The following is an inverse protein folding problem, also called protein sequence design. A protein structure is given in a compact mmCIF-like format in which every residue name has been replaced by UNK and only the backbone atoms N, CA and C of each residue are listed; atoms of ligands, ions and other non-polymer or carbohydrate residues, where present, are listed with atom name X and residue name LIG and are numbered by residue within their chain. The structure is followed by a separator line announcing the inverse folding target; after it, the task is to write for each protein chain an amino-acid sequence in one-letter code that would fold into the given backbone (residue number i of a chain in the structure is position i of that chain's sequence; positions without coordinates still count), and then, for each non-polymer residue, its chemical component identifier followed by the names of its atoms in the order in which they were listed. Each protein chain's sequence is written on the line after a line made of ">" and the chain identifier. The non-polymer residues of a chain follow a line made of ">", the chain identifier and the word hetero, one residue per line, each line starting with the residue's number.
data_IF_864197413724
#
_entry.id   IF_864197413724
#
_cell.length_a   1.000
_cell.length_b   1.000
_cell.length_c   1.000
_cell.angle_alpha   90.00
_cell.angle_beta   90.00
_cell.angle_gamma   90.00
#
_symmetry.space_group_name_H-M   'P 1'
#
loop_
_entity.id
_entity.type
_entity.pdbx_description
1 polymer ?
#
# COMPACT_ATOMS: atom_id res chain seq x y z
N UNK A 1 23.77 0.85 0.37
CA UNK A 1 23.42 -0.53 0.91
C UNK A 1 21.94 -0.79 -0.75
N UNK A 2 22.63 -1.40 -1.40
CA UNK A 2 21.57 -2.17 -2.85
C UNK A 2 19.96 -2.93 -2.59
N UNK A 3 18.96 -2.03 -2.53
CA UNK A 3 17.97 -2.57 -2.44
C UNK A 3 17.73 -4.00 -3.51
N UNK A 4 18.09 -4.97 -3.35
CA UNK A 4 18.08 -6.06 -4.83
C UNK A 4 15.96 -5.90 -4.96
N UNK A 5 16.11 -5.56 -6.47
CA UNK A 5 14.65 -5.51 -6.75
C UNK A 5 14.54 -7.29 -6.53
N UNK A 6 14.02 -7.75 -5.65
CA UNK A 6 13.25 -9.06 -5.58
C UNK A 6 11.69 -8.89 -6.05
N UNK A 7 12.04 -9.46 -6.69
CA UNK A 7 10.33 -10.10 -7.38
C UNK A 7 10.19 -10.92 -6.49
N UNK A 8 9.38 -11.03 -5.17
CA UNK A 8 9.13 -11.83 -4.20
C UNK A 8 7.84 -12.64 -4.90
N UNK A 9 8.12 -14.05 -5.35
CA UNK A 9 7.49 -14.84 -5.80
C UNK A 9 7.08 -15.83 -5.03
N UNK A 10 5.93 -15.47 -4.20
CA UNK A 10 4.95 -15.69 -3.49
C UNK A 10 4.27 -17.16 -4.40
N UNK A 11 4.96 -18.18 -4.57
CA UNK A 11 4.07 -19.26 -4.47
C UNK A 11 4.60 -19.97 -6.31
N UNK A 12 4.69 -21.01 -6.71
CA UNK A 12 5.06 -21.28 -7.89
C UNK A 12 4.87 -22.69 -8.11
N UNK A 13 3.57 -22.92 -8.92
CA UNK A 13 3.12 -23.84 -9.92
C UNK A 13 3.53 -24.25 -10.92
N UNK A 14 4.54 -25.70 -9.99
CA UNK A 14 5.46 -25.49 -11.69
C UNK A 14 4.91 -26.80 -12.19
N UNK A 15 4.66 -26.42 -13.72
CA UNK A 15 4.83 -27.77 -14.78
C UNK A 15 5.54 -27.95 -15.17
N UNK A 16 6.36 -29.19 -16.20
CA UNK A 16 7.61 -29.31 -16.72
C UNK A 16 7.56 -27.78 -17.63
N UNK A 17 6.47 -27.42 -17.79
CA UNK A 17 6.54 -26.60 -19.71
C UNK A 17 6.38 -25.20 -19.12
N UNK A 18 5.69 -24.39 -18.07
CA UNK A 18 5.52 -23.27 -17.51
C UNK A 18 5.45 -23.28 -15.94
N UNK A 19 5.21 -21.86 -15.41
CA UNK A 19 4.94 -21.85 -14.39
C UNK A 19 4.54 -20.23 -14.06
N UNK A 20 4.11 -19.98 -13.02
CA UNK A 20 2.90 -18.61 -12.99
C UNK A 20 3.59 -18.00 -11.99
N UNK A 21 3.68 -16.81 -12.21
CA UNK A 21 4.61 -15.48 -11.52
C UNK A 21 2.98 -14.33 -10.74
N UNK A 22 3.39 -14.03 -10.30
CA UNK A 22 2.77 -13.11 -9.37
C UNK A 22 3.73 -11.93 -9.38
N UNK A 23 3.52 -10.60 -9.87
CA UNK A 23 3.98 -9.38 -10.32
C UNK A 23 3.01 -8.20 -9.35
N UNK A 24 3.91 -8.19 -8.24
CA UNK A 24 3.47 -6.81 -7.55
C UNK A 24 4.21 -5.77 -7.89
N UNK A 25 3.57 -4.42 -7.76
CA UNK A 25 4.50 -3.39 -8.48
C UNK A 25 5.68 -3.32 -7.04
N UNK A 26 6.99 -3.23 -7.79
CA UNK A 26 8.11 -2.38 -6.40
C UNK A 26 8.04 -1.09 -6.55
N UNK A 27 7.47 -0.51 -5.32
CA UNK A 27 6.79 0.30 -4.79
C UNK A 27 8.41 1.38 -5.09
N UNK A 28 8.31 2.35 -5.94
CA UNK A 28 9.85 3.24 -6.67
C UNK A 28 10.67 3.30 -5.06
N UNK A 29 11.71 3.15 -5.85
CA UNK A 29 12.93 4.39 -4.64
C UNK A 29 12.72 5.57 -4.59
N UNK A 30 12.04 5.69 -3.13
CA UNK A 30 11.76 7.23 -3.01
C UNK A 30 12.72 8.01 -2.56
N UNK A 31 13.34 9.04 -2.84
CA UNK A 31 14.25 9.98 -2.21
C UNK A 31 13.45 10.42 -0.92
N UNK A 32 14.30 11.22 0.40
CA UNK A 32 14.05 11.43 1.02
C UNK A 32 12.58 12.90 0.89
N UNK A 33 12.64 13.78 -0.29
CA UNK A 33 11.61 14.86 -0.53
C UNK A 33 10.87 14.35 -1.03
N UNK A 34 10.69 12.84 -1.77
CA UNK A 34 9.38 12.52 -2.23
C UNK A 34 8.60 12.17 -1.12
N UNK A 35 9.28 11.29 0.38
CA UNK A 35 8.18 11.16 1.06
C UNK A 35 7.96 11.84 2.06
N UNK A 36 8.64 13.60 2.09
CA UNK A 36 8.64 14.66 2.85
C UNK A 36 7.25 15.45 1.94
N UNK A 37 7.16 15.31 0.45
CA UNK A 37 6.37 15.69 -0.43
C UNK A 37 4.96 15.12 -0.22
N UNK A 38 5.22 14.02 -0.22
CA UNK A 38 4.12 12.67 -0.17
C UNK A 38 3.25 12.48 1.70
N UNK A 39 4.14 12.97 2.68
CA UNK A 39 3.23 13.44 4.14
C UNK A 39 2.94 14.84 4.08
N UNK A 40 3.45 15.75 3.11
CA UNK A 40 2.57 16.90 3.17
C UNK A 40 1.44 16.89 2.35
N UNK A 41 1.21 16.19 0.72
CA UNK A 41 -0.17 15.88 0.33
C UNK A 41 -1.30 15.11 1.42
N UNK A 42 -0.59 13.95 1.67
CA UNK A 42 -1.80 12.95 2.88
C UNK A 42 -1.65 14.04 3.71
N UNK A 43 -0.95 14.93 4.88
CA UNK A 43 -1.68 15.40 5.76
C UNK A 43 -2.48 17.10 5.79
N UNK A 44 -1.80 17.33 4.59
CA UNK A 44 -2.76 18.69 4.42
C UNK A 44 -3.99 18.65 3.55
N UNK A 45 -4.67 17.45 3.75
CA UNK A 45 -5.23 16.80 2.16
C UNK A 45 -6.31 16.19 3.21
N UNK A 46 -6.19 15.36 4.38
CA UNK A 46 -6.66 14.10 4.94
C UNK A 46 -7.97 14.63 5.70
N UNK A 47 -8.64 15.86 5.57
CA UNK A 47 -10.07 16.43 6.12
C UNK A 47 -10.91 16.04 4.87
N UNK A 48 -9.96 15.92 3.84
CA UNK A 48 -10.72 15.94 2.26
C UNK A 48 -10.70 14.50 1.97
N UNK A 49 -9.94 13.48 1.87
CA UNK A 49 -9.39 12.30 1.74
C UNK A 49 -10.69 11.38 3.12
N UNK A 50 -11.07 11.49 3.93
CA UNK A 50 -11.69 11.13 5.03
C UNK A 50 -13.35 11.47 4.64
N UNK A 51 -13.32 12.87 4.29
CA UNK A 51 -14.77 13.30 3.78
C UNK A 51 -15.77 12.18 2.69
N UNK A 52 -14.24 11.99 1.71
CA UNK A 52 -14.75 11.28 0.82
C UNK A 52 -14.45 9.78 0.50
N UNK A 53 -13.55 9.20 1.68
CA UNK A 53 -13.51 7.78 1.54
C UNK A 53 -14.23 6.49 1.31
N UNK A 54 -15.44 6.66 1.42
CA UNK A 54 -16.85 5.86 0.80
C UNK A 54 -16.33 5.70 -0.76
N UNK A 55 -16.07 6.99 -1.64
CA UNK A 55 -15.97 7.09 -2.88
C UNK A 55 -14.56 6.04 -2.80
N UNK A 56 -13.53 6.82 -2.71
CA UNK A 56 -11.98 5.64 -2.54
C UNK A 56 -11.95 4.36 -2.32
N UNK A 57 -12.58 4.07 -1.08
CA UNK A 57 -12.66 2.52 -1.10
C UNK A 57 -13.56 2.31 -2.18
N UNK A 58 -14.92 2.69 -2.55
CA UNK A 58 -15.40 2.00 -3.89
C UNK A 58 -14.55 2.02 -5.13
N UNK A 59 -13.56 2.61 -5.44
CA UNK A 59 -13.11 2.74 -7.07
C UNK A 59 -11.25 2.22 -6.68
N UNK A 60 -11.56 1.24 -7.52
CA UNK A 60 -10.26 0.04 -7.45
C UNK A 60 -8.83 1.11 -8.09
N UNK A 61 -9.08 2.22 -9.00
CA UNK A 61 -8.38 2.75 -8.79
C UNK A 61 -7.91 3.71 -7.88
N UNK A 62 -8.55 4.14 -7.04
CA UNK A 62 -8.00 5.12 -5.54
C UNK A 62 -7.95 4.33 -4.36
N UNK A 63 -8.18 3.12 -4.27
CA UNK A 63 -8.18 2.14 -2.88
C UNK A 63 -6.84 1.60 -3.56
N UNK A 64 -6.29 1.51 -4.83
CA UNK A 64 -5.01 0.97 -4.75
C UNK A 64 -3.95 2.13 -4.89
N UNK A 65 -4.12 3.25 -4.26
CA UNK A 65 -2.90 4.41 -4.91
C UNK A 65 -1.66 4.04 -3.44
N UNK A 66 -0.88 4.27 -4.08
CA UNK A 66 0.57 4.21 -2.80
C UNK A 66 0.60 5.08 -2.26
N UNK A 67 0.76 4.74 -0.87
CA UNK A 67 1.35 6.02 -0.26
C UNK A 67 2.32 5.62 1.01
N UNK A 68 3.54 5.87 -0.08
CA UNK A 68 5.14 5.05 0.53
C UNK A 68 4.85 5.49 2.28
N UNK A 69 4.87 6.44 2.67
CA UNK A 69 4.53 7.23 4.18
C UNK A 69 3.98 6.60 4.99
N UNK A 70 2.54 5.52 4.29
CA UNK A 70 1.92 4.70 5.15
C UNK A 70 2.56 3.40 5.25
N UNK A 71 2.69 3.07 6.44
CA UNK A 71 3.47 1.69 6.73
C UNK A 71 3.65 1.19 8.07
N UNK A 72 3.38 -0.33 8.03
CA UNK A 72 3.18 -1.37 9.03
C UNK A 72 4.67 -2.11 9.19
N UNK A 73 5.26 -1.79 10.31
CA UNK A 73 6.85 -2.50 10.51
C UNK A 73 6.68 -3.46 11.70
N UNK A 74 6.30 -5.03 11.11
CA UNK A 74 6.70 -5.72 12.57
C UNK A 74 8.53 -6.25 13.22
N UNK A 75 9.06 -6.11 13.87
CA UNK A 75 10.05 -6.45 14.03
C UNK A 75 10.08 -8.30 13.20
N UNK A 76 10.86 -8.57 12.76
CA UNK A 76 10.89 -10.14 12.11
C UNK A 76 10.15 -10.76 11.11
N UNK A 77 9.27 -9.91 10.78
CA UNK A 77 8.31 -9.92 9.45
C UNK A 77 8.52 -9.45 8.62
N UNK A 78 9.45 -7.57 9.06
CA UNK A 78 9.43 -6.88 8.07
C UNK A 78 8.36 -5.68 7.57
N UNK A 79 9.06 -4.79 6.83
CA UNK A 79 7.82 -3.59 6.79
C UNK A 79 7.09 -3.87 5.38
N UNK A 80 5.53 -3.59 5.62
CA UNK A 80 4.82 -2.81 4.61
C UNK A 80 4.29 -1.79 4.29
N UNK A 81 4.30 -1.39 3.13
CA UNK A 81 3.51 0.01 2.80
C UNK A 81 1.92 -0.59 2.63
N UNK A 82 1.55 0.51 3.07
CA UNK A 82 -0.28 -0.24 2.72
C UNK A 82 -0.90 0.56 2.08
N UNK A 83 -1.70 0.37 1.00
CA UNK A 83 -2.57 1.31 0.31
C UNK A 83 -3.37 2.17 0.22
N UNK A 84 -3.96 3.32 0.14
CA UNK A 84 -4.27 4.15 1.00
C UNK A 84 -6.20 3.64 0.51
N UNK A 85 -6.85 3.16 0.12
CA UNK A 85 -7.76 2.19 0.75
C UNK A 85 -7.90 1.10 1.75
N UNK A 86 -7.00 0.29 2.03
CA UNK A 86 -6.82 -0.07 3.15
C UNK A 86 -6.41 0.78 4.50
N UNK A 87 -5.87 1.37 4.31
CA UNK A 87 -5.38 2.62 5.06
C UNK A 87 -6.55 3.31 6.29
N UNK A 88 -7.60 3.50 4.93
CA UNK A 88 -9.16 4.42 4.99
C UNK A 88 -10.29 3.05 5.79
N UNK A 89 -10.10 1.87 5.25
CA UNK A 89 -10.37 0.80 6.23
C UNK A 89 -10.09 0.35 7.65
N UNK A 90 -9.03 0.86 7.70
CA UNK A 90 -8.68 0.74 9.13
C UNK A 90 -8.77 1.96 9.63
N UNK A 91 -8.98 3.00 9.36
CA UNK A 91 -9.23 4.22 9.79
C UNK A 91 -10.86 4.22 10.31
N UNK A 92 -11.75 3.83 9.54
CA UNK A 92 -13.26 3.72 9.91
C UNK A 92 -12.88 2.61 10.98
N UNK A 93 -12.71 1.17 10.65
CA UNK A 93 -12.50 0.41 11.99
C UNK A 93 -12.08 0.42 13.14
N UNK A 94 -11.91 2.22 13.63
CA UNK A 94 -11.01 2.31 14.27
C UNK A 94 -9.88 1.80 15.13
N UNK A 95 -8.86 0.98 13.81
CA UNK A 95 -8.01 0.07 14.22
C UNK A 95 -6.92 0.84 14.46
N UNK A 96 -6.69 1.77 13.27
CA UNK A 96 -6.06 2.73 13.29
C UNK A 96 -5.74 3.94 13.51
N UNK A 97 -6.46 4.26 14.68
CA UNK A 97 -7.07 5.62 15.15
C UNK A 97 -6.36 5.82 16.53
N UNK A 98 -5.98 6.61 17.19
CA UNK A 98 -5.94 6.81 19.30
C UNK A 98 -6.04 8.37 19.07
N UNK A 99 -6.14 8.53 20.68
CA UNK A 99 -5.98 9.84 21.14
C UNK A 99 -4.62 10.37 20.87
N UNK A 100 -4.91 12.12 20.47
CA UNK A 100 -4.05 12.72 20.56
C UNK A 100 -3.86 12.95 21.86
N UNK A 101 -1.83 13.34 22.09
CA UNK A 101 -1.97 13.78 23.30
C UNK A 101 -2.13 14.94 23.91
N UNK A 102 -2.18 15.41 22.38
CA UNK A 102 -2.28 17.23 22.40
C UNK A 102 -3.54 18.08 22.70
N UNK A 103 -4.48 17.35 22.37
CA UNK A 103 -6.08 17.81 22.50
C UNK A 103 -6.86 16.97 22.60
N UNK A 104 -6.64 15.58 22.52
CA UNK A 104 -7.59 14.26 22.90
C UNK A 104 -8.49 13.98 21.69
N UNK A 105 -8.69 14.64 20.91
CA UNK A 105 -9.44 14.33 19.53
C UNK A 105 -8.77 12.88 19.00
N UNK A 106 -9.12 12.59 17.47
CA UNK A 106 -8.59 11.45 17.23
C UNK A 106 -7.19 11.84 16.05
N UNK A 107 -6.39 10.54 16.52
CA UNK A 107 -4.97 10.85 15.62
C UNK A 107 -5.20 9.92 14.69
N UNK A 108 -4.92 10.09 13.39
CA UNK A 108 -5.40 9.14 12.16
C UNK A 108 -3.26 8.32 12.67
N UNK A 109 -3.61 6.84 12.84
CA UNK A 109 -2.00 6.91 12.80
C UNK A 109 -2.03 6.12 11.23
N UNK A 110 -0.66 6.76 10.33
CA UNK A 110 -0.05 6.70 8.89
C UNK A 110 0.96 5.44 9.12
N UNK A 111 2.02 5.63 10.36
CA UNK A 111 2.93 4.86 10.76
C UNK A 111 3.02 3.63 11.70
N UNK A 112 2.87 3.18 11.68
CA UNK A 112 3.14 1.96 13.07
C UNK A 112 4.12 0.62 12.92
N UNK A 113 5.07 0.94 13.59
CA UNK A 113 6.12 -0.31 14.31
C UNK A 113 6.91 -0.67 15.57
N UNK A 114 6.49 -2.26 15.30
CA UNK A 114 6.71 -2.72 16.81
C UNK A 114 7.05 -4.19 16.45
N UNK A 115 7.26 -4.94 18.14
CA UNK A 115 7.10 -6.28 18.09
C UNK A 115 6.08 -6.94 18.37
N UNK A 116 5.38 -7.93 17.42
CA UNK A 116 4.67 -8.74 17.90
C UNK A 116 5.23 -9.61 18.99
N UNK A 117 5.51 -10.06 19.40
CA UNK A 117 6.10 -11.01 20.19
C UNK A 117 6.05 -10.72 21.75
N UNK A 118 6.24 -9.01 21.54
CA UNK A 118 6.51 -8.52 23.15
C UNK A 118 5.23 -7.42 23.42
N UNK A 119 4.87 -7.31 22.05
CA UNK A 119 3.31 -6.25 22.17
C UNK A 119 3.75 -4.46 22.26
N UNK A 120 5.56 -4.18 22.17
CA UNK A 120 6.01 -3.02 22.38
C UNK A 120 5.96 -2.38 20.79
N UNK A 121 4.96 -1.49 20.58
CA UNK A 121 5.51 -0.80 19.50
C UNK A 121 5.13 0.63 19.62
N UNK A 122 5.77 1.56 18.82
CA UNK A 122 5.41 3.41 18.17
C UNK A 122 4.69 3.14 17.45
N UNK A 123 3.42 4.02 17.20
CA UNK A 123 3.19 4.87 16.12
C UNK A 123 3.33 6.13 15.57
N UNK A 124 3.12 6.66 14.39
CA UNK A 124 3.07 8.10 14.00
C UNK A 124 1.88 8.42 13.45
N UNK A 125 1.49 9.40 13.38
CA UNK A 125 0.41 9.95 12.49
C UNK A 125 0.04 11.36 13.23
N UNK A 126 -1.24 12.05 12.18
CA UNK A 126 -1.76 13.08 12.36
C UNK A 126 -3.19 13.22 12.88
N UNK A 127 -2.81 14.46 13.77
CA UNK A 127 -4.24 15.14 14.56
C UNK A 127 -4.73 16.39 13.34
N UNK A 128 -5.79 16.00 12.78
CA UNK A 128 -6.50 16.82 12.03
C UNK A 128 -6.61 18.57 12.82
N UNK A 129 -7.26 18.07 14.23
CA UNK A 129 -8.09 19.13 14.67
C UNK A 129 -6.52 20.40 15.54
N UNK A 130 -5.29 19.18 15.84
CA UNK A 130 -4.70 20.35 16.31
C UNK A 130 -3.26 20.55 14.82
N UNK A 131 -3.50 19.80 13.71
CA UNK A 131 -2.82 20.13 12.20
C UNK A 131 -1.27 19.94 13.00
N UNK A 132 -0.98 18.98 13.37
CA UNK A 132 0.15 18.15 13.59
C UNK A 132 0.31 16.91 13.51
N UNK A 133 1.42 16.77 13.30
CA UNK A 133 2.09 15.18 13.68
C UNK A 133 2.35 14.95 14.89
N UNK A 134 1.74 13.83 15.52
CA UNK A 134 1.87 13.03 16.87
C UNK A 134 2.46 11.96 17.21
N UNK A 135 2.87 11.06 17.93
CA UNK A 135 3.17 9.94 18.10
C UNK A 135 3.19 9.52 19.56
N UNK A 136 2.62 7.94 19.38
CA UNK A 136 2.39 7.45 21.11
C UNK A 136 2.83 5.63 20.88
N UNK A 137 2.08 5.36 21.49
CA UNK A 137 2.12 3.61 22.01
C UNK A 137 0.94 3.01 21.82
N UNK A 138 0.56 2.21 21.46
CA UNK A 138 -0.37 1.43 21.52
C UNK A 138 0.02 0.36 22.28
N UNK A 139 -1.40 -0.22 23.16
CA UNK A 139 -1.14 -0.93 24.20
C UNK A 139 -1.12 -2.79 23.46
N UNK A 140 -1.38 -2.84 22.06
CA UNK A 140 -1.16 -4.00 21.67
C UNK A 140 -0.97 -4.09 19.85
N UNK A 141 0.41 -4.37 19.77
CA UNK A 141 0.56 -4.31 18.22
C UNK A 141 -0.27 -5.15 17.27
N UNK A 142 0.05 -6.22 17.94
CA UNK A 142 -0.82 -7.42 17.48
C UNK A 142 -1.87 -6.74 16.47
N UNK A 143 -2.87 -6.50 17.78
CA UNK A 143 -4.57 -5.81 16.91
C UNK A 143 -4.68 -5.13 15.90
N UNK A 144 -3.04 -3.83 15.79
CA UNK A 144 -2.60 -3.34 14.84
C UNK A 144 -2.12 -4.22 13.18
N UNK A 145 -0.97 -4.78 13.60
CA UNK A 145 -0.26 -5.79 12.34
C UNK A 145 -1.48 -6.63 11.82
N UNK A 146 -1.88 -7.75 12.87
CA UNK A 146 -2.32 -8.30 11.52
C UNK A 146 -4.06 -7.63 10.90
N UNK A 147 -5.05 -7.15 11.40
CA UNK A 147 -5.83 -6.40 10.32
C UNK A 147 -5.17 -5.62 9.30
N UNK A 148 -4.32 -4.99 9.56
CA UNK A 148 -4.03 -4.72 8.43
C UNK A 148 -3.28 -5.47 7.33
N UNK A 149 -2.61 -6.55 7.69
CA UNK A 149 -1.59 -7.71 7.28
C UNK A 149 -2.61 -8.77 6.45
N UNK A 150 -3.77 -9.04 6.76
CA UNK A 150 -4.99 -9.51 6.76
C UNK A 150 -6.16 -9.10 5.40
N UNK A 151 -5.75 -7.42 5.54
CA UNK A 151 -6.40 -6.81 4.52
C UNK A 151 -5.75 -6.32 3.50
N UNK A 152 -4.51 -6.30 3.61
CA UNK A 152 -3.61 -6.02 2.44
C UNK A 152 -3.27 -6.87 2.16
N UNK A 153 -3.27 -8.65 2.13
CA UNK A 153 -2.99 -9.84 1.12
C UNK A 153 -5.17 -10.05 0.37
N UNK A 154 -6.16 -9.58 1.28
CA UNK A 154 -7.36 -9.74 0.71
C UNK A 154 -7.69 -8.79 -0.70
N UNK A 155 -6.72 -7.26 -0.62
CA UNK A 155 -6.52 -6.45 -1.64
C UNK A 155 -5.58 -6.61 -2.04
N UNK A 156 -4.83 -7.07 -2.40
CA UNK A 156 -3.49 -7.41 -3.24
C UNK A 156 -3.96 -6.92 -4.45
N UNK A 157 -2.72 -5.60 -4.76
CA UNK A 157 -3.10 -5.40 -6.31
C UNK A 157 -1.67 -6.15 -7.27
N UNK A 158 -1.95 -7.31 -7.75
CA UNK A 158 -0.92 -7.76 -8.27
C UNK A 158 -1.53 -8.53 -9.48
N UNK A 159 -0.85 -8.49 -10.89
CA UNK A 159 -1.19 -9.18 -11.89
C UNK A 159 -0.47 -10.50 -11.88
N UNK A 160 -1.30 -11.57 -12.56
CA UNK A 160 -0.80 -13.30 -12.55
C UNK A 160 -0.36 -13.24 -13.90
N UNK A 161 0.92 -13.47 -14.51
CA UNK A 161 1.22 -14.02 -15.83
C UNK A 161 2.01 -15.69 -15.14
N UNK A 162 1.32 -16.38 -16.91
CA UNK A 162 2.19 -17.52 -16.88
C UNK A 162 3.00 -17.60 -17.84
N UNK A 163 4.43 -17.89 -17.76
CA UNK A 163 4.95 -18.26 -18.40
C UNK A 163 5.81 -19.29 -18.78
N UNK A 164 6.19 -19.50 -20.10
CA UNK A 164 6.43 -20.68 -20.18
C UNK A 164 8.07 -20.93 -20.17
N UNK A 165 8.49 -22.62 -19.58
CA UNK A 165 9.65 -22.77 -19.49
C UNK A 165 10.88 -22.86 -20.57
N UNK A 166 11.72 -22.26 -20.86
CA UNK A 166 12.54 -22.41 -21.96
C UNK A 166 13.71 -23.33 -21.25
N UNK A 167 13.65 -24.52 -22.22
CA UNK A 167 14.49 -25.84 -21.72
C UNK A 167 15.82 -24.91 -22.98
N UNK A 168 17.12 -25.35 -22.35
CA UNK A 168 18.52 -25.11 -22.70
C UNK A 168 18.68 -24.70 -24.06
N UNK A 169 18.15 -26.33 -24.50
CA UNK A 169 18.24 -26.42 -25.91
C UNK A 169 17.57 -25.95 -26.73
N UNK A 170 15.94 -25.59 -26.54
CA UNK A 170 15.05 -24.60 -27.37
C UNK A 170 15.32 -23.20 -26.81
N UNK A 171 16.06 -22.60 -26.21
CA UNK A 171 16.72 -21.37 -26.19
C UNK A 171 17.71 -20.48 -27.53
N UNK A 172 18.40 -21.55 -27.96
CA UNK A 172 19.15 -20.77 -29.00
C UNK A 172 18.10 -21.51 -30.80
N UNK A 173 17.19 -22.13 -30.59
CA UNK A 173 15.78 -22.19 -32.00
C UNK A 173 15.00 -20.71 -31.48
N UNK A 174 14.42 -20.23 -30.58
CA UNK A 174 13.87 -19.25 -30.24
C UNK A 174 14.54 -17.89 -30.79
N UNK A 175 15.82 -17.62 -31.00
CA UNK A 175 16.36 -16.64 -31.22
C UNK A 175 15.70 -16.36 -32.80
N UNK A 176 15.11 -16.99 -33.35
CA UNK A 176 14.45 -17.09 -35.10
C UNK A 176 12.82 -17.25 -33.91
N UNK A 177 12.06 -17.81 -34.02
CA UNK A 177 11.22 -18.05 -33.48
C UNK A 177 10.32 -17.09 -32.57
N UNK A 178 9.09 -16.65 -33.08
CA UNK A 178 8.42 -15.48 -32.78
C UNK A 178 7.99 -16.11 -31.04
N UNK A 179 8.81 -15.15 -30.24
CA UNK A 179 8.45 -15.33 -28.42
C UNK A 179 6.68 -15.80 -28.10
N UNK A 180 6.70 -17.50 -27.92
CA UNK A 180 5.09 -17.42 -27.18
C UNK A 180 4.67 -16.54 -26.33
N UNK A 181 3.96 -15.89 -26.70
CA UNK A 181 3.28 -14.56 -25.60
C UNK A 181 2.83 -14.47 -24.11
N UNK A 182 3.41 -14.63 -22.89
CA UNK A 182 3.38 -14.23 -21.86
C UNK A 182 1.46 -14.10 -21.84
N UNK A 183 0.72 -15.16 -21.30
CA UNK A 183 -0.14 -15.11 -20.91
C UNK A 183 -0.69 -14.58 -20.05
N UNK A 184 -1.31 -13.37 -19.91
CA UNK A 184 -1.76 -12.59 -18.65
C UNK A 184 -3.37 -13.38 -17.92
N UNK A 185 -3.24 -14.15 -17.01
CA UNK A 185 -4.39 -14.51 -16.02
C UNK A 185 -5.28 -13.44 -15.87
N UNK A 186 -4.85 -12.00 -14.70
CA UNK A 186 -5.30 -11.43 -14.19
C UNK A 186 -4.55 -10.19 -14.47
N UNK A 187 -4.86 -8.93 -14.92
CA UNK A 187 -4.33 -7.60 -15.01
C UNK A 187 -4.35 -6.91 -13.64
N UNK A 188 -3.18 -6.25 -13.47
CA UNK A 188 -3.34 -5.39 -11.87
C UNK A 188 -3.76 -4.19 -13.15
N UNK A 189 -4.81 -3.47 -11.33
CA UNK A 189 -5.31 -2.15 -11.44
C UNK A 189 -4.68 -1.44 -11.98
N UNK A 190 -4.79 -0.23 -12.47
CA UNK A 190 -3.40 0.68 -12.86
C UNK A 190 -4.46 1.98 -11.85
N UNK A 191 -3.47 2.28 -10.78
CA UNK A 191 -3.73 3.07 -9.56
C UNK A 191 -3.29 4.37 -10.16
N UNK A 192 -4.17 5.42 -9.59
CA UNK A 192 -3.65 6.86 -9.23
C UNK A 192 -3.04 7.24 -8.41
N UNK A 193 -2.18 8.04 -8.83
CA UNK A 193 -1.08 8.56 -7.65
C UNK A 193 -1.59 9.46 -6.67
N UNK A 194 -1.29 9.47 -5.23
CA UNK A 194 -1.85 10.24 -4.49
C UNK A 194 -2.25 11.43 -4.73
N UNK A 195 -1.48 12.71 -5.87
CA UNK A 195 -1.41 14.05 -6.22
C UNK A 195 -2.56 13.77 -7.39
N UNK A 196 -2.90 13.18 -8.15
CA UNK A 196 -3.89 12.56 -8.87
C UNK A 196 -5.23 12.12 -8.22
N UNK A 197 -5.43 11.72 -7.23
CA UNK A 197 -6.38 11.69 -6.20
C UNK A 197 -7.06 12.95 -5.49
N UNK A 198 -6.09 13.72 -5.07
CA UNK A 198 -6.39 15.20 -4.43
C UNK A 198 -6.74 15.65 -5.47
N UNK A 199 -6.15 15.85 -6.77
CA UNK A 199 -6.41 17.23 -7.88
C UNK A 199 -8.64 16.97 -7.91
N UNK A 200 -8.27 15.33 -8.21
CA UNK A 200 -10.03 14.96 -8.48
C UNK A 200 -10.82 15.17 -7.15
N UNK A 201 -10.80 14.68 -6.32
CA UNK A 201 -11.34 15.20 -4.97
C UNK A 201 -11.56 16.69 -4.82
N UNK A 202 -10.66 17.79 -5.22
CA UNK A 202 -10.79 19.11 -5.10
C UNK A 202 -11.71 19.34 -6.05
N UNK A 203 -11.54 19.20 -7.53
CA UNK A 203 -12.70 18.97 -8.32
C UNK A 203 -14.22 18.90 -8.02
N UNK A 204 -14.33 17.95 -7.51
CA UNK A 204 -15.55 16.91 -7.24
C UNK A 204 -16.29 18.19 -5.93
N UNK A 205 -15.35 18.72 -4.62
CA UNK A 205 -15.76 19.66 -3.82
C UNK A 205 -16.15 20.64 -4.37
N UNK A 206 -15.34 21.45 -5.71
CA UNK A 206 -15.76 22.42 -6.50
C UNK A 206 -17.22 22.54 -7.08
N UNK A 207 -17.72 21.34 -7.55
CA UNK A 207 -18.98 21.50 -8.09
C UNK A 207 -19.87 21.03 -7.47
N UNK A 208 -19.72 20.99 -5.66
CA UNK A 208 -21.04 20.73 -5.16
C UNK A 208 -21.30 22.19 -4.16
N UNK A 209 -20.64 23.26 -4.71
CA UNK A 209 -20.72 25.03 -4.33
C UNK A 209 -20.95 25.60 -5.04
N UNK A 210 -21.65 25.50 -6.59
CA UNK A 210 -22.41 25.96 -7.07
C UNK A 210 -23.86 25.48 -7.25
#
# INVERSE_FOLDING_TARGET
>A
MYARNNLMLEGSMRNKDSYVIYVKDAMPDRTHDDLENEWRLLTENLRLIITNSKMIIGQKKYFHTPVAVASINASFLGSRNISLGVLLLLWNDGLLKDKCPLCGNDAFIIKASGSVLIGKNKWYGYCIECNKGVCGKSRNYLCVWRPAFDLERKYSNYAIIKRYNLTSEKWFERLKETRRSDEVYKKKVNSSTLNELINHLKTLSYSQQI
#
